data_IF_811285830518
#
_entry.id   IF_811285830518
#
_cell.length_a   1.000
_cell.length_b   1.000
_cell.length_c   1.000
_cell.angle_alpha   90.00
_cell.angle_beta   90.00
_cell.angle_gamma   90.00
#
_symmetry.space_group_name_H-M   'P 1'
#
loop_
_entity.id
_entity.type
_entity.pdbx_description
1 polymer ?
#
# COMPACT_ATOMS: atom_id res chain seq x y z
N UNK A 1 16.17 -11.04 3.66
CA UNK A 1 14.55 -11.23 3.33
C UNK A 1 14.89 -12.04 1.66
N UNK A 2 14.94 -12.85 1.80
CA UNK A 2 13.94 -13.76 -0.12
C UNK A 2 13.24 -13.56 -0.20
N UNK A 3 12.54 -12.91 -1.73
CA UNK A 3 11.74 -12.95 -2.57
C UNK A 3 9.81 -12.76 -2.46
N UNK A 4 10.02 -11.86 -1.82
CA UNK A 4 9.02 -11.08 -1.92
C UNK A 4 8.34 -10.24 -3.32
N UNK A 5 9.49 -10.10 -4.25
CA UNK A 5 9.28 -9.50 -5.22
C UNK A 5 8.55 -10.42 -6.65
N UNK A 6 8.48 -11.63 -6.59
CA UNK A 6 7.62 -12.40 -7.21
C UNK A 6 6.63 -12.38 -7.15
N UNK A 7 5.76 -12.04 -6.12
CA UNK A 7 4.41 -11.71 -5.15
C UNK A 7 4.03 -11.20 -5.43
N UNK A 8 5.13 -9.39 -5.21
CA UNK A 8 4.72 -8.15 -5.45
C UNK A 8 3.92 -7.73 -6.61
N UNK A 9 4.36 -8.36 -7.73
CA UNK A 9 3.58 -7.46 -9.03
C UNK A 9 2.89 -8.43 -9.67
N UNK A 10 2.55 -9.89 -8.96
CA UNK A 10 1.42 -10.58 -9.31
C UNK A 10 0.26 -10.00 -8.77
N UNK A 11 0.66 -9.52 -7.53
CA UNK A 11 -0.35 -8.39 -6.87
C UNK A 11 -0.96 -7.35 -7.26
N UNK A 12 -0.15 -6.44 -8.08
CA UNK A 12 -0.32 -5.31 -8.79
C UNK A 12 -1.30 -5.68 -9.83
N UNK A 13 -0.56 -6.72 -10.84
CA UNK A 13 -1.68 -7.13 -11.91
C UNK A 13 -2.43 -7.51 -11.70
N UNK A 14 -3.41 -8.14 -10.21
CA UNK A 14 -4.55 -8.55 -10.48
C UNK A 14 -5.20 -7.68 -9.88
N UNK A 15 -4.46 -7.12 -9.11
CA UNK A 15 -5.32 -5.76 -8.35
C UNK A 15 -5.53 -4.45 -9.39
N UNK A 16 -4.62 -4.62 -10.32
CA UNK A 16 -5.12 -3.50 -11.05
C UNK A 16 -6.72 -2.59 -11.13
N UNK A 17 -7.31 -3.21 -11.58
CA UNK A 17 -8.70 -2.97 -11.36
C UNK A 17 -9.58 -2.32 -10.13
N UNK A 18 -8.63 -2.80 -9.23
CA UNK A 18 -9.43 -2.57 -7.80
C UNK A 18 -8.49 -1.27 -7.36
N UNK A 19 -7.31 -0.97 -8.00
CA UNK A 19 -6.99 0.49 -7.75
C UNK A 19 -7.81 1.75 -7.84
N UNK A 20 -7.81 1.86 -9.62
CA UNK A 20 -8.89 3.14 -9.76
C UNK A 20 -10.16 2.74 -9.18
N UNK A 21 -11.01 1.97 -8.96
CA UNK A 21 -11.98 2.23 -8.52
C UNK A 21 -12.47 1.75 -7.05
N UNK A 22 -11.50 0.66 -5.91
CA UNK A 22 -11.78 0.43 -4.97
C UNK A 22 -10.49 0.67 -4.01
N UNK A 23 -9.33 1.86 -4.28
CA UNK A 23 -8.01 2.53 -3.38
C UNK A 23 -9.24 2.69 -2.16
N UNK A 24 -9.63 3.41 -1.97
CA UNK A 24 -10.17 3.47 -0.37
C UNK A 24 -10.63 2.06 0.39
N UNK A 25 -11.28 0.87 -0.24
CA UNK A 25 -11.45 0.25 0.55
C UNK A 25 -9.92 -1.07 0.54
N UNK A 26 -9.21 -0.95 -0.22
CA UNK A 26 -8.02 -1.53 -0.62
C UNK A 26 -7.23 -0.75 0.82
N UNK A 27 -7.62 0.20 0.62
CA UNK A 27 -6.52 0.99 2.01
C UNK A 27 -6.93 0.78 3.02
N UNK A 28 -8.10 0.51 3.16
CA UNK A 28 -8.91 0.35 4.83
C UNK A 28 -9.34 -0.78 4.97
N UNK A 29 -9.72 -1.59 4.59
CA UNK A 29 -9.97 -3.13 4.47
C UNK A 29 -9.66 -4.52 4.01
N UNK A 30 -8.43 -3.67 2.68
CA UNK A 30 -7.84 -4.82 2.16
C UNK A 30 -6.60 -5.36 2.66
N UNK A 31 -6.75 -5.45 3.64
CA UNK A 31 -5.49 -6.50 4.39
C UNK A 31 -5.41 -8.15 3.81
N UNK A 32 -4.07 -8.92 4.13
CA UNK A 32 -4.12 -10.22 3.59
C UNK A 32 -4.10 -11.27 4.39
N UNK A 33 -4.56 -11.34 5.68
CA UNK A 33 -5.02 -12.33 6.47
C UNK A 33 -6.44 -12.83 6.10
N UNK A 34 -6.61 -13.76 6.24
CA UNK A 34 -8.03 -15.17 6.02
C UNK A 34 -7.74 -16.35 5.74
N UNK A 35 -8.64 -16.74 4.85
CA UNK A 35 -8.44 -18.28 4.86
C UNK A 35 -7.88 -19.08 3.20
N UNK A 36 -7.70 -18.00 2.49
CA UNK A 36 -6.91 -17.89 1.51
C UNK A 36 -5.42 -17.66 0.91
N UNK A 37 -5.13 -17.86 0.10
CA UNK A 37 -3.70 -16.48 -0.43
C UNK A 37 -3.85 -15.20 -0.20
N UNK A 38 -2.86 -14.80 0.45
CA UNK A 38 -2.94 -13.14 0.71
C UNK A 38 -3.18 -12.58 -0.73
N UNK A 39 -2.58 -12.91 -1.94
CA UNK A 39 -3.40 -12.10 -2.95
C UNK A 39 -5.59 -11.96 -3.19
N UNK A 40 -5.58 -13.42 -2.72
CA UNK A 40 -6.87 -13.40 -2.54
C UNK A 40 -7.73 -12.93 -1.81
N UNK A 41 -7.24 -12.54 -0.55
CA UNK A 41 -7.55 -11.90 0.96
C UNK A 41 -7.55 -10.83 0.77
N UNK A 42 -6.51 -10.16 0.34
CA UNK A 42 -6.93 -8.83 0.13
C UNK A 42 -8.03 -8.52 -1.76
N UNK A 43 -7.91 -9.32 -2.23
CA UNK A 43 -8.94 -9.06 -3.24
C UNK A 43 -10.50 -9.19 -2.68
N UNK A 44 -10.48 -10.35 -1.66
CA UNK A 44 -11.93 -10.21 -1.13
C UNK A 44 -12.57 -9.33 -0.19
N UNK A 45 -11.09 -9.23 0.67
CA UNK A 45 -11.50 -8.36 1.85
C UNK A 45 -11.38 -6.85 1.47
N UNK A 46 -11.13 -6.46 0.15
CA UNK A 46 -10.65 -5.32 -0.68
C UNK A 46 -12.69 -5.17 -0.95
N UNK A 47 -13.43 -6.19 -1.99
CA UNK A 47 -14.77 -6.06 -2.80
C UNK A 47 -15.52 -6.11 -1.44
N UNK A 48 -15.55 -6.70 -0.40
CA UNK A 48 -16.21 -6.98 0.37
C UNK A 48 -16.64 -5.55 0.80
N UNK A 49 -15.04 -5.24 1.48
CA UNK A 49 -15.58 -3.54 2.95
C UNK A 49 -16.01 -2.53 1.29
N UNK A 50 -15.83 -2.49 0.30
CA UNK A 50 -16.14 -1.68 -0.61
C UNK A 50 -17.82 -1.95 -0.44
N UNK A 51 -18.20 -2.83 -0.47
CA UNK A 51 -19.59 -3.08 -0.78
C UNK A 51 -20.43 -3.21 0.54
N UNK A 52 -19.79 -3.44 1.47
CA UNK A 52 -20.67 -3.00 2.46
C UNK A 52 -20.29 -1.73 3.71
N UNK A 53 -19.62 -1.03 2.96
CA UNK A 53 -18.84 0.59 3.37
C UNK A 53 -18.86 1.26 2.10
N UNK A 54 -19.73 1.57 1.30
CA UNK A 54 -19.37 2.22 0.04
C UNK A 54 -18.72 3.50 0.37
N UNK A 55 -18.04 4.44 -0.12
CA UNK A 55 -17.52 5.66 -0.16
C UNK A 55 -18.65 6.82 -0.24
N UNK A 56 -18.92 7.77 0.47
CA UNK A 56 -19.77 8.91 -0.09
C UNK A 56 -19.66 9.90 -0.87
N UNK A 57 -18.22 9.86 -1.69
CA UNK A 57 -17.47 10.47 -3.13
C UNK A 57 -16.59 9.65 -3.47
N UNK A 58 -17.20 8.91 -4.99
CA UNK A 58 -15.47 9.18 -5.90
C UNK A 58 -14.91 9.82 -6.03
N UNK A 59 -13.66 9.51 -5.48
CA UNK A 59 -12.54 10.93 -5.83
C UNK A 59 -12.02 9.41 -6.96
N UNK A 60 -11.37 9.79 -8.09
CA UNK A 60 -10.39 9.04 -9.18
C UNK A 60 -8.97 9.44 -8.84
N UNK A 61 -8.41 8.29 -8.17
CA UNK A 61 -7.24 8.26 -7.84
C UNK A 61 -6.31 7.00 -8.37
N UNK A 62 -5.79 7.27 -9.05
CA UNK A 62 -5.02 6.30 -9.98
C UNK A 62 -3.70 6.29 -9.61
N UNK A 63 -3.23 6.68 -8.26
CA UNK A 63 -1.73 6.85 -7.56
C UNK A 63 -1.84 6.08 -6.25
N UNK A 64 -1.11 4.97 -5.65
CA UNK A 64 -1.32 4.46 -4.70
C UNK A 64 -0.28 5.07 -4.02
N UNK A 65 -0.40 5.61 -3.12
CA UNK A 65 0.42 6.21 -1.97
C UNK A 65 2.03 5.35 -1.58
N UNK A 66 2.67 5.71 -1.76
CA UNK A 66 3.62 4.67 -0.90
C UNK A 66 3.94 4.69 0.77
N UNK A 67 3.35 5.48 1.09
CA UNK A 67 3.16 5.40 2.69
C UNK A 67 1.92 4.45 2.51
N UNK A 68 0.85 4.42 2.56
CA UNK A 68 -0.16 3.95 1.97
C UNK A 68 0.23 2.12 2.12
N UNK A 69 0.72 1.89 1.20
CA UNK A 69 1.15 0.60 0.87
C UNK A 69 1.93 0.11 2.16
N UNK A 70 2.97 0.73 2.55
CA UNK A 70 4.02 0.16 3.78
C UNK A 70 3.14 -0.28 5.29
N UNK A 71 2.32 1.07 5.14
CA UNK A 71 0.95 0.71 6.48
C UNK A 71 0.41 -0.64 5.95
N UNK A 72 -0.69 -0.66 5.00
CA UNK A 72 -1.46 -2.13 4.61
C UNK A 72 -0.19 -3.01 4.73
N UNK A 73 0.46 -3.43 4.38
CA UNK A 73 1.65 -4.30 4.40
C UNK A 73 1.92 -4.75 5.98
N UNK A 74 2.57 -3.66 7.07
CA UNK A 74 2.67 -3.75 8.03
C UNK A 74 1.25 -4.45 9.10
N UNK A 75 0.31 -3.57 8.74
CA UNK A 75 -1.02 -3.92 9.23
C UNK A 75 -1.38 -5.41 9.30
N UNK A 76 -1.29 -5.69 7.70
CA UNK A 76 -1.33 -7.37 7.26
C UNK A 76 -0.28 -8.61 7.97
N UNK A 77 1.09 -7.72 8.11
CA UNK A 77 1.66 -8.90 8.67
C UNK A 77 1.31 -8.73 10.37
N UNK A 78 0.98 -7.71 10.65
CA UNK A 78 0.61 -7.81 12.35
C UNK A 78 -0.66 -8.96 12.52
N UNK A 79 -1.76 -8.79 11.73
CA UNK A 79 -2.70 -9.44 11.50
C UNK A 79 -2.86 -10.59 11.28
N UNK A 80 -1.44 -11.27 10.39
CA UNK A 80 -1.10 -12.58 10.15
C UNK A 80 -0.62 -12.97 11.25
N UNK A 81 0.38 -12.44 11.95
CA UNK A 81 1.11 -12.60 12.85
C UNK A 81 0.14 -13.29 14.24
N UNK A 82 -0.50 -12.38 14.57
CA UNK A 82 -1.58 -12.51 15.78
C UNK A 82 -2.74 -13.39 15.35
N UNK A 83 -3.28 -13.48 14.28
CA UNK A 83 -3.81 -14.92 13.73
C UNK A 83 -3.16 -15.94 14.04
N UNK A 84 -2.08 -16.14 14.03
CA UNK A 84 -1.34 -17.63 13.90
C UNK A 84 -1.17 -17.62 15.62
N UNK A 85 -0.16 -16.65 16.01
CA UNK A 85 -0.48 -16.55 17.55
C UNK A 85 -1.64 -16.87 18.32
N UNK A 86 -2.91 -16.51 17.86
CA UNK A 86 -4.29 -17.00 18.60
C UNK A 86 -4.65 -18.62 18.23
N UNK A 87 -4.13 -18.94 16.93
CA UNK A 87 -4.40 -20.35 16.74
C UNK A 87 -3.38 -21.00 17.58
N UNK A 88 -2.28 -20.44 18.05
CA UNK A 88 -1.27 -21.86 18.48
C UNK A 88 -0.61 -20.82 19.45
N UNK A 89 -1.95 -20.57 20.61
CA UNK A 89 -1.31 -19.83 21.61
C UNK A 89 0.12 -19.87 22.07
N UNK A 90 1.21 -21.29 22.14
CA UNK A 90 2.14 -21.79 22.74
C UNK A 90 3.68 -21.45 21.92
N UNK A 91 3.67 -20.99 20.58
CA UNK A 91 4.97 -20.84 19.95
C UNK A 91 5.07 -19.12 20.34
N UNK A 92 6.28 -18.73 20.14
CA UNK A 92 6.35 -17.42 19.96
C UNK A 92 6.36 -16.37 18.88
N UNK A 93 6.31 -15.36 18.98
CA UNK A 93 6.14 -14.48 17.29
C UNK A 93 7.05 -14.51 16.70
N UNK A 94 8.49 -14.90 17.23
CA UNK A 94 9.35 -15.81 16.01
C UNK A 94 9.67 -16.77 15.48
N UNK A 95 9.06 -17.68 16.31
CA UNK A 95 8.17 -18.95 15.34
C UNK A 95 6.68 -18.59 14.39
N UNK A 96 6.44 -17.80 15.40
CA UNK A 96 5.01 -17.91 14.21
C UNK A 96 5.81 -16.85 12.50
N UNK A 97 6.67 -16.07 13.10
CA UNK A 97 7.04 -15.14 11.93
C UNK A 97 7.83 -16.44 10.97
N UNK A 98 8.31 -17.45 11.27
CA UNK A 98 9.12 -18.21 10.47
C UNK A 98 8.63 -19.38 9.94
N UNK A 99 7.24 -20.02 10.79
CA UNK A 99 5.94 -20.72 9.63
C UNK A 99 5.34 -19.94 8.67
N UNK A 100 4.97 -18.91 8.90
CA UNK A 100 4.38 -17.62 8.18
C UNK A 100 5.72 -17.62 6.86
N UNK A 101 6.73 -17.30 7.12
CA UNK A 101 7.64 -17.31 5.72
C UNK A 101 7.95 -18.41 5.56
N UNK A 102 8.21 -19.61 6.00
CA UNK A 102 7.82 -20.81 5.00
C UNK A 102 6.91 -21.45 4.52
N UNK A 103 5.90 -20.72 4.40
CA UNK A 103 4.75 -21.07 3.73
C UNK A 103 4.09 -19.93 2.93
N UNK A 104 5.25 -19.31 2.89
CA UNK A 104 4.53 -18.28 1.83
C UNK A 104 3.81 -17.46 2.21
N UNK A 105 3.41 -17.13 3.73
CA UNK A 105 2.24 -16.38 4.32
C UNK A 105 0.67 -16.76 4.14
N UNK A 106 0.96 -18.17 3.77
CA UNK A 106 -0.56 -18.93 3.71
C UNK A 106 -0.86 -19.59 5.60
N UNK A 107 -1.53 -18.84 6.06
CA UNK A 107 -1.64 -19.15 7.39
C UNK A 107 -2.36 -20.54 7.96
N UNK A 108 -3.30 -21.38 6.92
CA UNK A 108 -3.36 -22.73 7.10
C UNK A 108 -2.33 -23.49 6.86
N UNK A 109 -1.81 -23.03 6.17
CA UNK A 109 -0.04 -24.35 5.59
C UNK A 109 0.67 -24.42 6.98
N UNK A 110 0.54 -22.68 7.74
CA UNK A 110 1.70 -22.44 8.82
C UNK A 110 1.08 -23.20 9.78
N UNK A 111 -0.25 -23.32 10.06
CA UNK A 111 -0.82 -24.08 11.16
C UNK A 111 -0.69 -25.37 10.81
N UNK A 112 -0.89 -26.20 9.89
CA UNK A 112 -0.52 -27.72 9.06
C UNK A 112 1.12 -28.28 9.53
N UNK A 113 1.93 -27.37 9.23
CA UNK A 113 3.47 -27.29 9.53
C UNK A 113 3.55 -27.29 10.87
N UNK A 114 2.97 -26.06 11.73
CA UNK A 114 3.35 -26.40 13.08
C UNK A 114 2.63 -27.86 13.89
N UNK A 115 1.43 -28.09 13.21
CA UNK A 115 0.29 -29.51 13.78
C UNK A 115 1.48 -30.80 13.68
N UNK A 116 2.38 -30.85 12.66
CA UNK A 116 3.13 -31.95 12.60
C UNK A 116 4.72 -31.91 13.41
N UNK A 117 4.70 -30.58 13.98
CA UNK A 117 5.74 -30.24 14.83
C UNK A 117 5.22 -30.47 16.35
N UNK A 118 3.69 -31.45 16.74
CA UNK A 118 3.08 -31.41 17.97
C UNK A 118 2.62 -30.57 18.68
N UNK A 119 2.36 -29.35 17.65
CA UNK A 119 1.69 -27.73 18.55
C UNK A 119 -0.03 -28.33 18.13
N UNK A 120 -0.92 -28.20 19.15
CA UNK A 120 -2.07 -27.94 19.39
C UNK A 120 -2.61 -26.58 18.47
N UNK A 121 -3.34 -26.33 17.35
CA UNK A 121 -4.12 -25.22 17.19
C UNK A 121 -5.92 -25.41 16.94
N UNK A 122 -6.47 -24.47 17.12
CA UNK A 122 -7.85 -23.92 16.76
C UNK A 122 -7.44 -22.78 15.86
N UNK A 123 -8.13 -22.90 14.75
CA UNK A 123 -8.67 -21.59 13.89
C UNK A 123 -10.17 -21.54 14.14
N UNK A 124 -10.52 -20.18 15.18
CA UNK A 124 -11.99 -20.24 15.44
C UNK A 124 -12.51 -18.53 15.63
N UNK A 125 -13.33 -18.12 15.61
CA UNK A 125 -13.94 -16.29 15.81
C UNK A 125 -12.93 -15.79 16.40
N UNK A 126 -11.84 -15.76 17.73
CA UNK A 126 -11.06 -15.50 17.98
C UNK A 126 -9.87 -15.03 17.38
N UNK A 127 -9.88 -16.23 16.43
CA UNK A 127 -8.28 -15.63 15.99
C UNK A 127 -8.44 -14.74 14.09
N UNK A 128 -9.87 -14.34 13.84
CA UNK A 128 -10.42 -13.31 13.30
C UNK A 128 -10.30 -12.15 13.83
N UNK A 129 -10.79 -12.16 14.83
CA UNK A 129 -10.66 -10.51 15.66
C UNK A 129 -9.71 -10.45 16.14
N UNK A 130 -8.76 -11.08 17.07
CA UNK A 130 -7.58 -11.08 17.19
C UNK A 130 -6.39 -10.16 15.91
N UNK A 131 -6.58 -11.14 14.68
CA UNK A 131 -6.20 -10.08 13.53
C UNK A 131 -6.80 -8.88 13.24
N UNK A 132 -7.74 -9.07 13.29
CA UNK A 132 -8.44 -7.05 12.56
C UNK A 132 -8.12 -6.28 13.73
N UNK A 133 -7.91 -6.60 14.95
CA UNK A 133 -7.35 -6.17 16.39
C UNK A 133 -6.35 -5.35 15.91
N UNK A 134 -5.09 -6.41 15.93
CA UNK A 134 -3.86 -6.07 15.51
C UNK A 134 -3.82 -5.24 14.48
N UNK A 135 -4.27 -5.76 13.24
CA UNK A 135 -4.50 -4.77 11.76
C UNK A 135 -5.12 -3.16 12.33
N UNK A 136 -5.26 -2.75 13.36
CA UNK A 136 -6.62 -1.85 13.24
C UNK A 136 -7.75 -1.56 12.17
N UNK A 137 -8.30 -2.87 12.20
CA UNK A 137 -9.24 -3.03 11.39
C UNK A 137 -10.44 -1.90 11.56
N UNK A 138 -11.00 -0.81 10.33
CA UNK A 138 -12.06 0.05 10.89
C UNK A 138 -12.96 -0.58 11.63
N UNK A 139 -13.51 -1.72 11.14
CA UNK A 139 -14.92 -1.81 11.23
C UNK A 139 -14.31 -3.91 11.80
N UNK A 140 -13.70 -4.13 13.10
CA UNK A 140 -13.36 -5.57 13.02
C UNK A 140 -14.65 -6.12 13.26
N UNK A 141 -15.83 -5.67 13.93
CA UNK A 141 -17.06 -6.45 14.19
C UNK A 141 -17.64 -7.40 13.23
N UNK A 142 -17.84 -6.18 11.92
CA UNK A 142 -18.09 -7.20 10.63
C UNK A 142 -17.30 -7.20 9.86
N UNK A 143 -15.85 -7.45 10.29
CA UNK A 143 -14.80 -8.41 9.29
C UNK A 143 -15.27 -9.96 10.10
N UNK A 144 -15.25 -10.14 11.21
CA UNK A 144 -14.95 -11.35 12.03
C UNK A 144 -16.44 -11.63 11.62
N UNK A 145 -17.81 -11.17 11.73
CA UNK A 145 -19.27 -11.77 11.11
C UNK A 145 -19.10 -12.29 9.73
N UNK A 146 -18.15 -11.17 8.81
CA UNK A 146 -18.01 -11.53 6.87
C UNK A 146 -17.64 -13.03 7.24
N UNK A 147 -15.90 -13.13 8.06
CA UNK A 147 -15.34 -14.23 7.83
C UNK A 147 -15.77 -15.55 8.21
N UNK A 148 -16.12 -15.18 9.38
CA UNK A 148 -17.28 -16.55 9.81
C UNK A 148 -18.26 -17.25 9.59
N UNK A 149 -18.89 -16.01 9.19
CA UNK A 149 -20.73 -16.83 8.84
C UNK A 149 -21.12 -16.58 7.18
N UNK A 150 -20.67 -15.38 6.38
CA UNK A 150 -20.72 -14.97 5.65
C UNK A 150 -19.60 -15.79 4.06
N UNK A 151 -18.31 -15.51 4.61
CA UNK A 151 -16.80 -15.91 3.69
C UNK A 151 -17.04 -17.75 3.02
N UNK A 152 -17.53 -18.46 4.61
CA UNK A 152 -17.34 -19.81 4.36
C UNK A 152 -18.37 -19.91 2.91
N UNK A 153 -19.58 -19.88 3.11
CA UNK A 153 -20.67 -19.91 2.14
C UNK A 153 -20.10 -19.92 0.70
N UNK A 154 -19.23 -18.74 0.25
CA UNK A 154 -18.52 -18.41 -1.33
C UNK A 154 -17.33 -19.09 -1.01
N UNK A 155 -16.68 -19.57 -0.72
CA UNK A 155 -15.27 -19.95 -0.47
C UNK A 155 -14.83 -21.07 -1.81
N UNK A 156 -15.52 -21.74 -1.77
CA UNK A 156 -15.44 -22.48 -3.28
C UNK A 156 -15.83 -21.79 -4.64
N UNK A 157 -16.86 -20.53 -4.93
CA UNK A 157 -16.79 -20.04 -5.95
C UNK A 157 -15.58 -19.30 -5.93
N UNK A 158 -15.89 -18.16 -4.91
CA UNK A 158 -14.41 -17.15 -4.91
C UNK A 158 -12.81 -18.10 -5.46
N UNK A 159 -12.67 -19.29 -4.94
CA UNK A 159 -11.49 -20.29 -5.17
C UNK A 159 -11.53 -20.60 -6.80
N UNK A 160 -13.00 -20.97 -7.68
CA UNK A 160 -12.94 -21.17 -8.75
C UNK A 160 -12.80 -20.06 -9.62
N UNK A 161 -13.62 -19.08 -9.46
CA UNK A 161 -12.85 -17.48 -10.28
C UNK A 161 -11.96 -17.08 -10.28
N UNK A 162 -11.03 -17.16 -9.24
CA UNK A 162 -9.57 -16.47 -9.01
C UNK A 162 -8.62 -17.81 -9.40
N UNK A 163 -9.29 -18.92 -9.96
CA UNK A 163 -7.90 -20.09 -9.81
C UNK A 163 -6.73 -19.53 -11.61
N UNK A 164 -7.38 -18.28 -12.01
CA UNK A 164 -6.55 -18.22 -13.17
C UNK A 164 -5.46 -17.35 -12.62
N UNK A 165 -4.56 -17.42 -13.39
CA UNK A 165 -3.44 -16.54 -13.30
C UNK A 165 -3.29 -15.49 -14.47
N UNK A 166 -4.10 -14.55 -14.41
CA UNK A 166 -4.40 -13.46 -15.45
C UNK A 166 -5.00 -12.31 -14.40
N UNK A 167 -4.82 -11.20 -15.00
CA UNK A 167 -5.03 -9.96 -14.28
C UNK A 167 -7.26 -10.20 -14.20
N UNK A 168 -7.18 -9.77 -13.58
CA UNK A 168 -8.66 -10.07 -13.33
C UNK A 168 -9.98 -8.57 -13.62
N UNK A 169 -10.35 -9.40 -15.01
CA UNK A 169 -11.02 -8.24 -15.81
C UNK A 169 -12.00 -7.98 -14.62
N UNK A 170 -12.79 -6.92 -15.44
CA UNK A 170 -13.72 -5.77 -14.80
C UNK A 170 -15.02 -6.76 -14.76
N UNK A 171 -15.46 -7.98 -15.45
CA UNK A 171 -16.21 -9.10 -15.28
C UNK A 171 -16.55 -9.47 -14.21
N UNK A 172 -15.14 -10.39 -13.82
CA UNK A 172 -14.75 -11.19 -12.96
C UNK A 172 -14.72 -10.42 -11.29
N UNK A 173 -14.15 -9.51 -11.11
CA UNK A 173 -14.65 -8.40 -10.14
C UNK A 173 -16.44 -7.75 -10.15
N UNK A 174 -16.83 -7.89 -10.74
CA UNK A 174 -18.17 -7.82 -10.55
C UNK A 174 -19.03 -9.06 -10.08
N UNK A 175 -18.36 -10.06 -10.91
CA UNK A 175 -18.70 -11.46 -10.24
C UNK A 175 -18.63 -11.52 -8.67
N UNK A 176 -16.89 -11.38 -8.76
CA UNK A 176 -16.69 -11.51 -7.19
C UNK A 176 -17.77 -10.50 -6.28
N UNK A 177 -18.07 -9.79 -6.34
CA UNK A 177 -18.47 -8.48 -5.63
C UNK A 177 -20.15 -8.81 -5.22
N UNK A 178 -20.57 -9.30 -6.92
CA UNK A 178 -22.28 -10.70 -6.19
C UNK A 178 -21.95 -11.19 -5.74
N UNK A 179 -21.04 -12.03 -5.63
CA UNK A 179 -21.25 -13.26 -4.55
C UNK A 179 -21.08 -13.07 -3.59
N UNK A 180 -19.52 -11.90 -2.94
CA UNK A 180 -19.60 -11.75 -1.73
C UNK A 180 -20.78 -10.48 -1.40
N UNK A 181 -21.54 -11.30 0.14
CA UNK A 181 -22.88 -10.69 0.44
C UNK A 181 -22.24 -9.39 1.19
N UNK A 182 -23.17 -8.15 0.84
CA UNK A 182 -23.25 -7.27 0.95
C UNK A 182 -24.09 -7.01 2.31
N UNK A 183 -23.46 -7.15 3.64
CA UNK A 183 -24.08 -7.20 5.35
C UNK A 183 -24.71 -5.48 5.12
N UNK A 184 -25.70 -5.52 5.04
CA UNK A 184 -26.74 -4.03 5.20
C UNK A 184 -26.13 -3.75 6.70
N UNK A 185 -24.92 -3.74 6.61
CA UNK A 185 -24.36 -2.88 8.42
C UNK A 185 -24.30 -1.87 8.41
N UNK A 186 -25.57 -1.40 8.77
CA UNK A 186 -25.62 -0.21 9.49
C UNK A 186 -24.50 -0.29 10.72
N UNK A 187 -22.78 0.50 10.22
CA UNK A 187 -21.95 0.56 11.01
C UNK A 187 -21.96 0.27 12.43
N UNK A 188 -21.72 0.23 13.18
CA UNK A 188 -22.14 0.31 14.72
C UNK A 188 -21.72 1.35 14.99
N UNK A 189 -20.38 1.95 14.60
CA UNK A 189 -20.21 3.59 14.35
C UNK A 189 -20.99 4.82 14.15
N UNK A 190 -21.95 4.17 13.43
CA UNK A 190 -23.45 5.26 13.26
C UNK A 190 -23.96 5.60 14.08
N UNK A 191 -23.54 5.35 15.33
CA UNK A 191 -23.99 6.03 16.31
C UNK A 191 -22.93 6.66 16.96
N UNK A 192 -21.58 6.83 17.01
CA UNK A 192 -20.11 8.22 17.26
C UNK A 192 -21.36 9.58 17.17
N UNK A 193 -20.74 9.95 17.65
CA UNK A 193 -21.40 11.67 17.57
C UNK A 193 -20.62 12.21 16.40
N UNK A 194 -21.17 12.93 15.58
CA UNK A 194 -20.56 13.71 14.27
C UNK A 194 -19.49 14.49 15.18
N UNK A 195 -18.29 14.91 14.81
CA UNK A 195 -17.38 15.27 15.28
C UNK A 195 -17.19 16.42 14.31
N UNK A 196 -17.36 17.81 14.57
CA UNK A 196 -17.11 18.66 13.60
C UNK A 196 -15.61 18.69 13.42
N UNK A 197 -15.12 19.68 12.31
CA UNK A 197 -13.49 20.27 12.50
C UNK A 197 -13.15 21.41 12.68
N UNK A 198 -12.44 21.64 13.53
CA UNK A 198 -12.28 22.90 13.76
C UNK A 198 -12.04 23.69 12.34
N UNK A 199 -11.88 24.91 12.14
CA UNK A 199 -11.16 25.84 11.06
C UNK A 199 -10.11 25.07 10.73
N UNK A 200 -9.00 25.32 11.46
CA UNK A 200 -7.78 25.01 11.46
C UNK A 200 -7.43 23.58 10.70
N UNK A 201 -8.16 22.69 11.64
CA UNK A 201 -8.60 21.28 10.94
C UNK A 201 -8.79 20.96 9.63
N UNK A 202 -9.89 21.01 9.24
CA UNK A 202 -10.42 21.70 8.21
C UNK A 202 -9.22 22.15 7.06
N UNK A 203 -8.56 23.49 7.14
CA UNK A 203 -7.71 24.23 6.48
C UNK A 203 -6.79 23.19 6.22
N UNK A 204 -5.87 22.45 7.41
CA UNK A 204 -5.17 21.40 7.21
C UNK A 204 -5.68 20.14 6.49
N UNK A 205 -6.65 19.74 6.76
CA UNK A 205 -7.23 18.69 5.40
C UNK A 205 -7.66 19.08 4.37
N UNK A 206 -7.88 20.03 3.57
CA UNK A 206 -7.75 20.83 2.51
C UNK A 206 -6.27 21.01 1.32
N UNK A 207 -5.54 22.08 2.67
CA UNK A 207 -4.21 21.64 2.16
C UNK A 207 -3.41 20.02 1.77
N UNK A 208 -4.00 19.00 2.17
CA UNK A 208 -3.10 17.36 2.51
C UNK A 208 -4.11 16.88 1.18
N UNK A 209 -5.62 17.31 0.87
CA UNK A 209 -6.00 16.77 -0.43
C UNK A 209 -5.40 17.50 -1.31
N UNK A 210 -5.34 18.68 -1.60
CA UNK A 210 -4.66 19.44 -2.65
C UNK A 210 -3.12 19.06 -3.15
N UNK A 211 -2.63 18.80 -2.05
CA UNK A 211 -1.24 18.07 -2.29
C UNK A 211 -1.19 16.85 -2.60
N UNK A 212 -1.92 15.89 -2.05
CA UNK A 212 -1.82 14.68 -2.86
C UNK A 212 -2.83 14.69 -4.27
N UNK A 213 -3.56 15.48 -4.58
CA UNK A 213 -3.82 15.89 -6.26
C UNK A 213 -2.78 16.64 -6.89
N UNK A 214 -2.48 17.52 -6.54
CA UNK A 214 -1.21 18.15 -7.01
C UNK A 214 0.20 16.79 -7.54
N UNK A 215 0.38 16.20 -6.36
CA UNK A 215 1.40 15.12 -6.55
C UNK A 215 1.18 13.99 -7.37
N UNK A 216 -0.21 13.85 -7.80
CA UNK A 216 -0.80 12.41 -8.51
C UNK A 216 -0.77 13.10 -9.84
N UNK A 217 -1.55 14.58 -10.17
CA UNK A 217 -0.58 15.14 -11.73
C UNK A 217 0.19 15.43 -11.98
N UNK A 218 1.34 15.65 -10.87
CA UNK A 218 3.20 15.97 -11.25
C UNK A 218 3.25 14.72 -12.07
N UNK A 219 3.24 13.26 -11.37
CA UNK A 219 3.29 12.21 -11.78
C UNK A 219 2.88 11.37 -13.01
N UNK A 220 1.54 11.86 -13.27
CA UNK A 220 0.53 11.36 -14.47
C UNK A 220 1.67 11.95 -15.67
N UNK A 221 1.43 13.39 -15.50
CA UNK A 221 2.31 13.71 -16.55
C UNK A 221 3.38 13.87 -17.14
N UNK A 222 5.01 13.59 -15.66
CA UNK A 222 5.40 13.24 -16.23
C UNK A 222 5.78 11.54 -17.00
N UNK A 223 4.72 10.95 -15.99
CA UNK A 223 4.96 9.12 -17.02
C UNK A 223 4.63 9.70 -18.31
N UNK A 224 3.50 10.14 -18.81
CA UNK A 224 3.01 10.63 -19.82
C UNK A 224 3.60 11.05 -21.03
N UNK A 225 4.81 12.17 -20.25
CA UNK A 225 6.09 12.56 -21.39
C UNK A 225 6.87 11.87 -21.50
N UNK A 226 7.23 10.69 -20.38
CA UNK A 226 8.21 9.81 -20.72
C UNK A 226 7.94 8.76 -21.72
N UNK A 227 6.24 8.01 -21.48
CA UNK A 227 6.01 7.09 -22.33
C UNK A 227 5.94 7.63 -24.06
N UNK A 228 5.53 9.59 -24.22
CA UNK A 228 5.78 9.92 -25.43
C UNK A 228 7.04 9.72 -26.02
N UNK A 229 8.12 10.48 -25.24
CA UNK A 229 9.37 10.63 -25.43
C UNK A 229 10.13 9.44 -26.08
N UNK A 230 9.80 8.43 -25.11
CA UNK A 230 10.53 6.72 -25.87
C UNK A 230 9.75 6.02 -26.80
N UNK A 231 8.92 7.08 -27.54
CA UNK A 231 7.88 6.29 -28.80
C UNK A 231 6.86 5.21 -28.30
N UNK A 232 6.61 4.77 -26.54
CA UNK A 232 6.42 3.97 -26.24
C UNK A 232 4.52 4.10 -26.20
N UNK A 233 3.86 3.57 -27.39
CA UNK A 233 2.46 3.55 -28.12
C UNK A 233 1.35 2.84 -26.80
N UNK A 234 1.54 3.35 -25.41
CA UNK A 234 0.49 2.37 -24.37
C UNK A 234 0.34 4.24 -23.50
N UNK A 235 -0.69 3.47 -22.84
CA UNK A 235 -1.52 4.85 -21.94
C UNK A 235 -1.53 4.02 -20.80
N UNK A 236 -1.22 4.83 -19.48
CA UNK A 236 -0.90 4.85 -18.20
C UNK A 236 -2.31 4.46 -17.80
N UNK A 237 -1.97 3.77 -16.70
CA UNK A 237 -3.02 2.39 -16.15
C UNK A 237 -3.21 3.00 -14.56
N UNK A 238 -2.22 2.63 -13.52
CA UNK A 238 -1.89 3.16 -12.65
C UNK A 238 -0.17 3.34 -12.50
N UNK A 239 -0.54 4.43 -11.37
CA UNK A 239 0.85 4.64 -10.54
C UNK A 239 1.37 3.41 -9.31
N UNK A 240 2.03 2.69 -9.36
CA UNK A 240 1.91 1.97 -8.26
C UNK A 240 2.78 2.21 -6.87
N UNK A 241 4.04 3.09 -7.31
CA UNK A 241 4.29 3.63 -6.31
C UNK A 241 5.77 4.12 -6.45
N UNK A 242 5.81 5.55 -5.86
CA UNK A 242 6.82 6.52 -6.19
C UNK A 242 7.44 7.09 -5.12
N UNK A 243 8.82 7.52 -5.26
CA UNK A 243 10.13 8.04 -4.08
C UNK A 243 10.01 9.48 -4.69
N UNK A 244 9.81 10.29 -3.99
CA UNK A 244 10.07 11.75 -4.82
C UNK A 244 11.68 12.29 -4.00
N UNK A 245 11.92 11.05 -3.22
CA UNK A 245 13.07 12.06 -1.99
C UNK A 245 14.50 10.53 -2.70
N UNK A 246 14.93 10.95 -4.09
CA UNK A 246 16.00 10.60 -4.63
C UNK A 246 17.12 11.04 -5.13
N UNK A 247 18.77 11.11 -4.22
CA UNK A 247 19.54 12.02 -4.68
C UNK A 247 19.80 12.73 -3.23
N UNK A 248 21.34 13.27 -3.59
CA UNK A 248 21.43 14.50 -2.03
C UNK A 248 20.60 15.58 -2.53
N UNK A 249 19.95 16.25 -1.12
CA UNK A 249 19.30 17.17 -0.92
C UNK A 249 20.42 18.43 -1.23
N UNK A 250 20.15 18.94 -2.36
CA UNK A 250 20.56 20.62 -2.83
C UNK A 250 21.53 21.38 -1.82
N UNK A 251 20.68 21.46 -0.80
CA UNK A 251 20.97 22.07 0.88
C UNK A 251 20.23 22.20 1.88
N UNK A 252 20.77 22.14 2.91
CA UNK A 252 19.45 22.03 4.30
C UNK A 252 18.53 22.91 4.59
N UNK A 253 18.26 23.59 3.93
CA UNK A 253 16.90 24.41 4.06
C UNK A 253 15.85 24.09 2.52
N UNK A 254 16.33 23.02 1.76
CA UNK A 254 15.70 22.70 0.40
C UNK A 254 15.53 20.99 0.88
N UNK A 255 14.39 20.62 1.50
CA UNK A 255 14.15 19.03 1.11
C UNK A 255 13.39 18.93 -0.04
N UNK A 256 14.11 19.63 -0.81
CA UNK A 256 13.70 18.47 -2.20
C UNK A 256 15.31 17.72 -2.67
N UNK A 257 14.55 17.09 -3.24
CA UNK A 257 15.57 15.90 -3.65
C UNK A 257 15.67 16.32 -5.15
N UNK A 258 16.79 15.60 -5.91
CA UNK A 258 16.48 16.55 -7.50
C UNK A 258 15.85 14.93 -8.10
N UNK A 259 15.37 14.20 -7.89
CA UNK A 259 15.00 12.80 -8.97
C UNK A 259 13.74 12.09 -8.10
N UNK A 260 13.39 11.51 -8.76
CA UNK A 260 12.06 10.90 -8.68
C UNK A 260 11.93 9.35 -9.31
N UNK A 261 11.73 8.31 -8.27
CA UNK A 261 11.57 6.94 -8.89
C UNK A 261 10.23 6.61 -9.05
N UNK A 262 9.70 5.78 -9.96
CA UNK A 262 8.70 5.62 -10.01
C UNK A 262 8.20 3.94 -10.78
N UNK A 263 7.16 3.66 -10.20
CA UNK A 263 6.58 2.30 -11.28
C UNK A 263 5.71 2.55 -11.32
N UNK A 264 5.20 2.42 -12.28
CA UNK A 264 3.48 2.37 -12.81
C UNK A 264 3.25 1.33 -13.99
N UNK A 265 1.86 0.83 -13.88
CA UNK A 265 1.66 -0.05 -15.16
C UNK A 265 1.30 0.50 -16.17
N UNK A 266 1.12 0.52 -17.51
CA UNK A 266 0.63 0.73 -18.48
C UNK A 266 0.32 -0.27 -19.55
N UNK A 267 -0.65 0.51 -20.85
CA UNK A 267 -1.21 -1.22 -21.54
C UNK A 267 -0.82 -0.39 -23.17
N UNK A 268 -0.54 -1.49 -23.58
CA UNK A 268 -0.13 -0.94 -25.07
C UNK A 268 -1.79 -0.76 -25.91
N UNK A 269 -1.32 0.43 -26.76
CA UNK A 269 -2.42 0.81 -27.57
C UNK A 269 -2.86 -0.04 -28.46
N UNK A 270 -1.84 -0.83 -28.86
CA UNK A 270 -2.39 -2.28 -30.17
C UNK A 270 -2.05 -3.47 -29.18
N UNK A 271 -2.95 -3.81 -28.69
CA UNK A 271 -2.65 -5.89 -28.33
C UNK A 271 -3.07 -5.67 -27.12
N UNK A 272 -2.86 -6.71 -26.12
CA UNK A 272 -3.43 -7.04 -24.74
C UNK A 272 -1.86 -7.03 -23.90
N UNK A 273 -2.50 -7.24 -22.36
CA UNK A 273 -1.33 -7.20 -21.22
C UNK A 273 -0.78 -5.85 -20.74
N UNK A 274 -0.94 -6.02 -19.47
CA UNK A 274 -0.26 -4.18 -18.68
C UNK A 274 1.13 -4.87 -18.70
N UNK A 275 2.24 -4.05 -18.84
CA UNK A 275 3.46 -3.85 -18.71
C UNK A 275 3.89 -2.89 -17.67
N UNK A 276 4.83 -3.75 -16.44
CA UNK A 276 5.18 -2.96 -15.69
C UNK A 276 6.33 -2.14 -16.19
N UNK A 277 6.84 -0.46 -15.43
CA UNK A 277 7.27 0.09 -15.91
C UNK A 277 8.39 0.74 -14.86
N UNK A 278 9.62 1.20 -14.96
CA UNK A 278 10.55 2.22 -14.03
C UNK A 278 10.51 3.28 -14.62
N UNK A 279 10.73 4.39 -14.11
CA UNK A 279 10.89 5.39 -14.70
C UNK A 279 11.72 6.35 -13.61
N UNK A 280 12.55 7.46 -13.88
CA UNK A 280 13.26 8.38 -13.14
C UNK A 280 12.99 9.50 -13.79
N UNK A 281 12.98 10.72 -12.92
CA UNK A 281 12.31 11.96 -13.09
C UNK A 281 13.11 12.77 -12.65
N UNK A 282 13.60 14.15 -13.52
CA UNK A 282 13.96 15.04 -12.33
C UNK A 282 12.51 16.29 -11.82
N UNK A 283 12.91 16.22 -10.55
CA UNK A 283 12.04 17.10 -9.80
C UNK A 283 11.84 18.29 -10.46
N UNK A 284 12.63 19.25 -11.00
CA UNK A 284 12.69 20.64 -11.00
C UNK A 284 12.81 20.80 -12.81
N UNK A 285 12.63 19.61 -13.63
CA UNK A 285 13.58 19.68 -14.96
C UNK A 285 12.14 19.11 -15.43
N UNK A 286 11.89 19.28 -16.56
CA UNK A 286 10.38 18.91 -17.76
C UNK A 286 11.39 17.90 -17.86
N UNK A 287 12.82 17.31 -17.96
CA UNK A 287 13.24 15.98 -18.51
C UNK A 287 12.94 15.19 -17.72
N UNK A 288 12.96 13.88 -18.74
CA UNK A 288 12.48 12.49 -18.16
C UNK A 288 13.99 12.06 -18.62
N UNK A 289 15.16 11.46 -17.32
CA UNK A 289 16.04 11.38 -16.98
C UNK A 289 15.99 9.63 -17.45
N UNK A 290 15.04 9.12 -17.12
CA UNK A 290 14.74 7.88 -17.79
C UNK A 290 13.44 6.74 -17.41
N UNK A 291 13.25 5.91 -18.66
CA UNK A 291 11.54 5.36 -18.59
C UNK A 291 12.06 3.96 -19.24
N UNK A 292 11.90 2.76 -18.57
CA UNK A 292 12.04 1.41 -19.34
C UNK A 292 11.25 0.46 -18.49
N UNK A 293 10.82 -0.71 -19.01
CA UNK A 293 10.02 -2.06 -18.81
C UNK A 293 11.08 -2.48 -17.46
N UNK A 294 10.64 -2.84 -16.41
CA UNK A 294 11.30 -3.89 -15.51
C UNK A 294 10.74 -5.55 -15.65
N UNK A 295 11.65 -5.86 -15.54
CA UNK A 295 11.13 -7.57 -15.57
C UNK A 295 11.24 -7.88 -14.32
N UNK A 296 10.47 -9.27 -13.97
CA UNK A 296 10.19 -10.19 -12.87
C UNK A 296 12.06 -11.28 -12.33
N UNK A 297 12.44 -11.04 -13.40
CA UNK A 297 13.91 -11.59 -13.43
C UNK A 297 14.91 -10.21 -12.35
N UNK A 298 14.92 -9.23 -12.35
CA UNK A 298 15.45 -7.79 -11.95
C UNK A 298 15.39 -7.79 -10.38
N UNK A 299 15.68 -8.93 -9.90
CA UNK A 299 15.35 -9.22 -8.35
C UNK A 299 16.45 -8.77 -7.09
N UNK A 300 17.13 -8.19 -7.72
CA UNK A 300 18.29 -8.03 -7.22
C UNK A 300 18.92 -6.29 -7.27
N UNK A 301 18.58 -5.64 -8.17
CA UNK A 301 18.35 -4.12 -8.33
C UNK A 301 17.89 -3.70 -7.41
N UNK A 302 18.91 -2.70 -6.74
CA UNK A 302 18.11 -2.15 -5.56
C UNK A 302 18.68 -0.65 -5.77
N UNK A 303 18.00 0.16 -4.84
CA UNK A 303 18.52 1.89 -4.77
C UNK A 303 18.47 2.27 -3.43
N UNK A 304 20.08 2.77 -3.04
CA UNK A 304 20.01 3.01 -1.32
C UNK A 304 18.80 3.72 -1.41
N UNK A 305 18.71 5.19 -1.82
CA UNK A 305 17.31 6.10 -1.25
C UNK A 305 16.18 5.13 -1.37
N UNK A 306 15.52 4.86 -2.08
CA UNK A 306 14.33 3.81 -2.02
C UNK A 306 14.34 2.83 -0.70
N UNK A 307 15.38 2.37 -0.44
CA UNK A 307 15.31 1.59 0.60
C UNK A 307 15.76 2.21 1.70
N UNK A 308 16.21 3.52 1.89
CA UNK A 308 16.24 4.36 3.16
C UNK A 308 15.01 4.94 3.31
N UNK A 309 13.94 5.40 2.33
CA UNK A 309 12.86 5.52 2.46
C UNK A 309 11.52 4.50 2.87
N UNK A 310 12.18 3.22 2.65
CA UNK A 310 10.96 2.13 2.80
C UNK A 310 10.42 1.53 1.60
N UNK A 311 10.71 2.43 0.46
CA UNK A 311 9.95 2.30 -0.36
C UNK A 311 10.55 1.25 -1.23
N UNK A 312 8.84 0.12 -2.03
CA UNK A 312 9.54 -0.53 -2.45
C UNK A 312 9.43 -0.96 -4.12
N UNK A 313 10.03 0.20 -4.48
CA UNK A 313 9.82 0.00 -5.87
C UNK A 313 11.32 -0.75 -6.64
N UNK A 314 10.82 -1.17 -7.78
CA UNK A 314 10.97 -2.28 -9.10
C UNK A 314 11.92 -1.20 -9.83
N UNK A 315 13.45 -1.63 -9.48
CA UNK A 315 14.36 -1.21 -10.54
C UNK A 315 14.59 -2.27 -11.87
N UNK A 316 15.25 -1.11 -12.69
CA UNK A 316 15.95 -2.48 -13.64
C UNK A 316 17.34 -3.01 -13.10
N UNK A 317 17.36 -3.89 -14.13
CA UNK A 317 19.12 -5.05 -13.89
C UNK A 317 20.19 -4.42 -14.41
N UNK A 318 20.91 -3.89 -14.07
CA UNK A 318 22.20 -3.77 -14.19
C UNK A 318 22.46 -4.55 -15.54
N UNK A 319 23.00 -4.49 -16.90
CA UNK A 319 23.97 -3.40 -17.04
C UNK A 319 23.33 -2.00 -17.77
N UNK A 320 22.25 -1.91 -17.92
CA UNK A 320 21.59 -1.30 -19.10
C UNK A 320 21.86 0.14 -18.91
N UNK A 321 21.62 0.97 -17.25
CA UNK A 321 21.85 2.17 -17.81
C UNK A 321 21.76 2.59 -15.76
N UNK A 322 22.63 3.98 -15.80
CA UNK A 322 22.69 4.43 -14.58
C UNK A 322 21.92 5.02 -14.03
N UNK A 323 21.03 4.62 -13.03
CA UNK A 323 19.82 5.52 -12.38
C UNK A 323 20.89 5.70 -11.10
N UNK A 324 19.71 6.64 -10.27
CA UNK A 324 20.25 7.61 -8.87
C UNK A 324 20.47 6.46 -8.26
N UNK A 325 21.22 6.29 -7.19
CA UNK A 325 21.06 5.25 -6.29
C UNK A 325 21.14 4.30 -6.22
N UNK A 326 21.42 3.81 -7.43
CA UNK A 326 22.15 2.45 -8.13
C UNK A 326 23.35 2.14 -8.06
N UNK A 327 23.96 0.28 -8.37
CA UNK A 327 25.15 -0.10 -8.12
C UNK A 327 26.26 0.94 -7.74
N UNK A 328 26.47 2.12 -8.31
CA UNK A 328 27.49 3.17 -7.95
C UNK A 328 27.55 3.65 -6.68
N UNK A 329 26.03 4.20 -6.11
CA UNK A 329 25.92 4.85 -4.97
C UNK A 329 26.10 3.48 -3.95
N UNK A 330 26.46 2.50 -4.27
CA UNK A 330 26.55 1.24 -3.24
C UNK A 330 27.68 1.09 -2.87
N UNK A 331 28.98 1.26 -4.55
CA UNK A 331 29.96 1.17 -4.28
C UNK A 331 30.55 2.38 -3.61
N UNK A 332 29.93 4.18 -3.14
CA UNK A 332 30.11 5.12 -2.92
C UNK A 332 30.20 4.82 -1.36
N UNK A 333 28.78 4.19 -0.78
CA UNK A 333 28.62 3.25 0.31
C UNK A 333 30.00 2.64 0.84
N UNK A 334 30.13 1.36 0.03
CA UNK A 334 31.10 0.73 0.85
C UNK A 334 32.32 1.12 0.78
N UNK A 335 33.08 2.51 0.22
CA UNK A 335 34.09 2.49 0.40
C UNK A 335 34.11 4.16 1.25
N UNK A 336 32.46 4.22 2.01
CA UNK A 336 32.34 5.05 2.55
C UNK A 336 32.86 6.81 2.58
N UNK A 337 32.66 6.90 1.06
CA UNK A 337 32.28 8.49 0.73
C UNK A 337 30.89 9.05 0.44
N UNK A 338 29.50 7.92 0.37
CA UNK A 338 28.74 8.22 0.41
C UNK A 338 27.89 8.85 1.32
N UNK A 339 26.79 9.38 1.63
CA UNK A 339 26.24 10.71 2.75
C UNK A 339 24.96 9.25 3.66
N UNK A 340 24.51 8.42 2.83
CA UNK A 340 23.65 7.15 3.49
C UNK A 340 24.73 6.26 3.58
N UNK A 341 24.54 5.36 4.94
CA UNK A 341 25.39 4.07 5.43
C UNK A 341 24.29 3.19 5.43
N UNK A 342 24.79 1.89 5.26
CA UNK A 342 24.29 0.86 6.02
C UNK A 342 22.83 1.00 7.07
N UNK A 343 24.19 1.49 8.40
CA UNK A 343 23.27 1.86 9.56
C UNK A 343 21.96 2.56 9.38
N UNK A 344 21.54 3.87 8.81
CA UNK A 344 21.36 4.95 8.25
C UNK A 344 20.07 4.13 7.67
N UNK A 345 19.26 3.82 6.66
CA UNK A 345 19.15 2.67 5.87
C UNK A 345 18.14 1.88 6.69
N UNK A 346 18.89 0.66 7.62
CA UNK A 346 18.39 -0.22 8.79
C UNK A 346 17.60 1.05 9.73
N UNK A 347 17.96 2.04 10.12
CA UNK A 347 17.32 2.79 11.65
C UNK A 347 16.06 3.05 10.73
N UNK A 348 16.41 3.87 9.84
CA UNK A 348 15.14 4.58 9.01
C UNK A 348 14.37 3.36 8.44
N UNK A 349 14.12 2.32 8.40
CA UNK A 349 13.51 1.39 8.12
C UNK A 349 12.90 0.91 9.20
N UNK A 350 13.54 0.66 10.08
CA UNK A 350 12.39 0.71 12.18
C UNK A 350 11.55 2.18 11.90
N UNK A 351 12.10 2.96 11.92
CA UNK A 351 11.44 4.19 11.85
C UNK A 351 9.84 4.31 11.20
N UNK A 352 10.22 3.48 9.68
CA UNK A 352 9.16 3.69 8.62
C UNK A 352 7.81 2.64 9.17
N UNK A 353 8.70 1.26 9.38
CA UNK A 353 7.79 0.51 10.31
C UNK A 353 6.94 0.87 11.34
N UNK A 354 7.39 2.03 12.12
CA UNK A 354 6.38 2.30 13.38
C UNK A 354 6.15 3.56 12.85
N UNK A 355 5.64 4.02 11.23
CA UNK A 355 4.51 5.03 11.22
C UNK A 355 3.23 4.15 11.01
N UNK A 356 3.02 3.30 11.96
CA UNK A 356 1.23 2.23 11.66
C UNK A 356 0.14 3.57 11.79
N UNK A 357 0.37 4.75 12.23
CA UNK A 357 -0.76 5.35 12.32
C UNK A 357 -1.29 6.59 10.97
N UNK A 358 -1.92 7.78 11.25
CA UNK A 358 -2.35 8.37 9.99
C UNK A 358 -1.13 8.80 9.17
N UNK A 359 -1.98 8.35 7.79
CA UNK A 359 -1.16 8.12 6.58
C UNK A 359 -2.02 9.51 6.05
N UNK A 360 -1.31 10.46 4.55
CA UNK A 360 -1.64 10.84 3.85
C UNK A 360 -3.08 10.37 3.25
N UNK A 361 -3.09 9.19 2.83
CA UNK A 361 -4.20 8.70 2.28
C UNK A 361 -5.53 8.71 2.89
N UNK A 362 -5.39 9.05 4.69
CA UNK A 362 -6.51 8.91 4.88
C UNK A 362 -7.36 10.10 5.39
N UNK A 363 -6.73 10.95 4.70
CA UNK A 363 -7.23 12.86 4.60
C UNK A 363 -8.08 12.81 2.84
N UNK A 364 -8.03 11.47 2.10
CA UNK A 364 -7.93 11.72 1.00
C UNK A 364 -9.80 11.21 0.99
N UNK A 365 -9.89 10.40 2.05
CA UNK A 365 -11.05 9.52 2.10
C UNK A 365 -11.61 9.60 3.84
N UNK A 366 -11.08 10.51 3.94
CA UNK A 366 -11.91 10.99 5.15
C UNK A 366 -13.37 11.24 5.53
N UNK A 367 -14.35 10.30 6.20
CA UNK A 367 -15.77 10.92 5.75
C UNK A 367 -16.44 10.99 7.17
N UNK A 368 -16.32 11.92 7.55
CA UNK A 368 -16.90 12.72 9.02
C UNK A 368 -18.01 12.18 9.38
N UNK A 369 -19.12 11.43 8.61
CA UNK A 369 -19.85 10.54 9.65
C UNK A 369 -19.42 9.38 9.70
N UNK A 370 -18.09 9.02 9.91
CA UNK A 370 -17.66 7.36 10.08
C UNK A 370 -16.48 7.90 10.65
N UNK A 371 -15.26 8.33 10.87
CA UNK A 371 -14.46 8.80 11.25
C UNK A 371 -13.90 9.91 12.29
N UNK A 372 -15.46 9.94 13.42
CA UNK A 372 -14.99 10.09 14.58
C UNK A 372 -13.65 10.56 15.61
N UNK A 373 -12.93 9.60 15.39
CA UNK A 373 -12.16 9.39 16.23
C UNK A 373 -11.10 9.82 15.22
N UNK A 374 -10.77 10.28 13.79
CA UNK A 374 -9.73 10.78 12.94
C UNK A 374 -10.17 12.18 13.33
N UNK A 375 -11.28 12.30 13.11
CA UNK A 375 -11.31 14.45 13.38
C UNK A 375 -10.99 15.18 14.18
N UNK A 376 -11.16 13.93 15.78
CA UNK A 376 -10.72 14.15 17.03
C UNK A 376 -9.29 14.11 17.13
N UNK A 377 -8.77 13.29 15.89
CA UNK A 377 -7.25 13.95 16.04
C UNK A 377 -6.83 14.52 15.21
N UNK A 378 -7.04 15.06 13.97
CA UNK A 378 -7.12 16.20 13.01
C UNK A 378 -7.26 17.48 14.19
N UNK A 379 -8.38 17.73 14.71
CA UNK A 379 -8.81 18.96 15.82
C UNK A 379 -8.00 18.76 16.88
N UNK A 380 -7.38 18.20 17.77
CA UNK A 380 -6.10 18.03 18.11
C UNK A 380 -4.70 18.21 17.90
N UNK A 381 -4.71 17.95 16.45
CA UNK A 381 -2.91 17.86 15.87
C UNK A 381 -3.55 19.53 15.34
N UNK A 382 -4.16 20.24 14.69
CA UNK A 382 -4.60 21.84 14.58
C UNK A 382 -4.43 22.46 15.85
N UNK A 383 -4.82 22.10 16.95
CA UNK A 383 -4.43 22.88 18.18
C UNK A 383 -3.03 23.25 18.62
N UNK A 384 -2.54 21.86 18.68
CA UNK A 384 -0.76 22.01 19.08
C UNK A 384 0.01 21.73 18.11
N UNK A 385 -0.37 23.02 16.45
CA UNK A 385 -0.05 23.28 15.84
C UNK A 385 -0.46 25.05 16.59
N UNK A 386 1.03 25.70 17.42
CA UNK A 386 1.17 26.27 17.71
C UNK A 386 0.89 27.75 16.78
N UNK A 387 0.74 27.51 15.78
CA UNK A 387 0.57 28.71 14.36
C UNK A 387 -0.50 28.22 13.65
N UNK A 388 -1.16 29.31 13.29
CA UNK A 388 -2.33 28.94 12.01
C UNK A 388 -1.98 28.37 10.66
N UNK A 389 -2.34 27.17 10.71
CA UNK A 389 -1.86 26.55 9.26
C UNK A 389 -1.94 27.34 8.18
N UNK A 390 -2.60 28.74 8.23
CA UNK A 390 -2.96 29.74 6.86
C UNK A 390 -1.04 30.63 7.21
N UNK A 391 -0.84 30.60 8.23
CA UNK A 391 0.41 31.39 8.70
C UNK A 391 1.83 30.54 8.09
N UNK A 392 1.49 28.94 8.19
CA UNK A 392 2.45 27.73 7.86
C UNK A 392 2.53 28.09 5.60
N UNK A 393 1.74 28.09 5.90
CA UNK A 393 1.40 28.21 4.15
C UNK A 393 2.04 29.37 3.78
N UNK A 394 2.18 30.32 3.91
CA UNK A 394 2.20 31.55 3.40
C UNK A 394 3.79 31.30 3.65
N UNK A 395 4.75 30.63 4.62
CA UNK A 395 6.02 30.56 4.69
C UNK A 395 6.54 29.74 3.95
N UNK A 396 6.16 28.44 3.38
CA UNK A 396 6.26 27.66 2.48
C UNK A 396 6.34 28.06 0.71
N UNK A 397 5.60 30.00 0.40
CA UNK A 397 5.70 29.79 -0.55
C UNK A 397 6.32 31.09 -0.95
N UNK A 398 7.06 31.51 -0.08
CA UNK A 398 8.01 32.77 -0.25
C UNK A 398 9.39 31.97 -0.41
#
# INVERSE_FOLDING_TARGET
MPSTSRQSLDYLCKMFGLVTTYHRALVNGGYCYGPFSCVTNIIVNTLWYDSTFPAMEKLEVDMICTSTFVRVESRSLRGLIKLLLTCIPEISEHDAMIYLLKNNLKVRKAIEMAGAEGWKSSWDVSAYKAAADASFHPEPEAYVQFSTQSLPKVQAAVKSLLRASTPLSSNDVLQLATLLPSSNCISAKSLETIVDLSTDALDMFIAFKEKFVTQQGFFHRKIEAALRKRGYLYDLQVICVANERVGSQMNFLDFKCPYSHVNFLARPKVGSGLKLFFAEFSNDDDDVSFCCTVSRKSKHARCCYCEYEGTRIMHPAHPIENYCGGDMDFIEMAHGTHKLTNARIISCGKCAGNRVGMCGDDYIYFDPTRDAKFAQCMNRTASRANISWSDILKVNTS
#
